data_IF_329623426716
#
_entry.id   IF_329623426716
#
_cell.length_a   1.000
_cell.length_b   1.000
_cell.length_c   1.000
_cell.angle_alpha   90.00
_cell.angle_beta   90.00
_cell.angle_gamma   90.00
#
_symmetry.space_group_name_H-M   'P 1'
#
loop_
_entity.id
_entity.type
_entity.pdbx_description
1 polymer ?
#
# COMPACT_ATOMS: atom_id res chain seq x y z
N UNK A 1 5.43 -13.84 -0.92
CA UNK A 1 4.55 -12.68 0.42
C UNK A 1 5.41 -11.67 0.35
N UNK A 2 4.29 -10.96 0.40
CA UNK A 2 4.55 -9.31 0.57
C UNK A 2 5.52 -8.64 1.57
N UNK A 3 6.68 -8.82 1.65
CA UNK A 3 7.75 -8.90 2.90
C UNK A 3 7.26 -7.52 3.62
N UNK A 4 7.28 -6.22 2.94
CA UNK A 4 7.38 -4.80 2.96
C UNK A 4 5.71 -4.42 3.79
N UNK A 5 4.53 -5.10 3.94
CA UNK A 5 3.27 -4.85 4.44
C UNK A 5 3.69 -4.91 5.53
N UNK A 6 4.34 -5.57 6.27
CA UNK A 6 4.82 -5.64 7.85
C UNK A 6 5.34 -4.29 8.21
N UNK A 7 5.61 -3.76 7.46
CA UNK A 7 6.52 -1.93 7.81
C UNK A 7 5.37 -0.88 7.41
N UNK A 8 4.22 -1.09 6.46
CA UNK A 8 3.47 -0.40 6.56
C UNK A 8 1.64 -0.25 7.33
N UNK A 9 2.46 -1.02 8.65
CA UNK A 9 1.39 -1.17 9.24
C UNK A 9 0.20 -0.10 10.02
N UNK A 10 0.65 0.91 10.26
CA UNK A 10 0.92 2.36 10.50
C UNK A 10 0.14 2.98 9.58
N UNK A 11 0.52 3.05 7.92
CA UNK A 11 -0.38 3.69 6.57
C UNK A 11 -1.72 2.52 6.41
N UNK A 12 -1.40 1.46 6.22
CA UNK A 12 -3.00 0.78 6.37
C UNK A 12 -3.98 0.62 7.13
N UNK A 13 -3.55 1.24 8.64
CA UNK A 13 -4.47 1.16 9.96
C UNK A 13 -5.09 2.86 9.69
N UNK A 14 -4.28 4.01 9.23
CA UNK A 14 -5.02 5.04 9.17
C UNK A 14 -5.39 5.28 7.59
N UNK A 15 -5.64 4.01 6.95
CA UNK A 15 -6.40 4.39 5.69
C UNK A 15 -7.44 3.61 5.89
N UNK A 16 -7.82 2.77 7.39
CA UNK A 16 -8.90 1.70 7.40
C UNK A 16 -8.97 0.35 7.00
N UNK A 17 -7.74 -0.55 6.62
CA UNK A 17 -7.31 -1.07 5.59
C UNK A 17 -6.91 -2.29 6.60
N UNK A 18 -7.36 -3.26 6.89
CA UNK A 18 -6.58 -4.56 8.06
C UNK A 18 -6.95 -5.97 7.12
N UNK A 19 -5.84 -6.50 5.97
CA UNK A 19 -5.72 -7.16 5.47
C UNK A 19 -5.69 -8.54 6.44
N UNK A 20 -6.38 -9.14 6.73
CA UNK A 20 -6.53 -10.64 7.39
C UNK A 20 -6.47 -12.05 6.62
N UNK A 21 -6.83 -12.07 5.46
CA UNK A 21 -6.52 -13.19 4.84
C UNK A 21 -5.63 -13.12 3.69
N UNK A 22 -5.12 -13.94 3.00
CA UNK A 22 -3.92 -13.76 1.95
C UNK A 22 -4.15 -13.07 0.78
N UNK A 23 -5.49 -13.13 0.19
CA UNK A 23 -6.17 -12.37 -0.93
C UNK A 23 -6.34 -11.03 -0.80
N UNK A 24 -6.66 -10.65 0.93
CA UNK A 24 -6.56 -9.40 0.90
C UNK A 24 -5.27 -8.84 0.84
N UNK A 25 -4.40 -9.31 1.78
CA UNK A 25 -2.93 -9.00 1.36
C UNK A 25 -2.55 -8.96 0.25
N UNK A 26 -3.03 -9.59 -0.65
CA UNK A 26 -2.35 -9.35 -2.54
C UNK A 26 -3.03 -8.26 -2.81
N UNK A 27 -4.18 -7.70 -2.43
CA UNK A 27 -5.30 -6.98 -3.00
C UNK A 27 -4.74 -5.42 -2.62
N UNK A 28 -3.71 -5.02 -1.18
CA UNK A 28 -3.45 -4.46 -0.36
C UNK A 28 -1.52 -4.29 -0.98
N UNK A 29 -0.65 -5.26 -1.44
CA UNK A 29 0.64 -5.47 -2.26
C UNK A 29 -0.16 -4.74 -3.55
N UNK A 30 -0.81 -5.18 -4.41
CA UNK A 30 -1.23 -4.56 -5.75
C UNK A 30 -1.56 -3.24 -5.66
N UNK A 31 -2.62 -3.05 -5.25
CA UNK A 31 -2.97 -1.32 -4.78
C UNK A 31 -1.68 -0.49 -4.59
N UNK A 32 -0.98 -0.57 -3.40
CA UNK A 32 0.49 -0.32 -3.16
C UNK A 32 1.25 -0.29 -4.79
N UNK A 33 1.34 -1.32 -5.52
CA UNK A 33 2.37 -1.69 -6.33
C UNK A 33 1.99 -0.27 -7.55
N UNK A 34 0.68 -0.06 -7.79
CA UNK A 34 0.31 0.72 -9.15
C UNK A 34 0.61 2.36 -8.51
N UNK A 35 0.11 2.36 -6.58
CA UNK A 35 0.77 3.42 -5.93
C UNK A 35 1.77 4.01 -6.71
N UNK A 36 2.96 3.33 -6.24
CA UNK A 36 4.30 3.95 -6.43
C UNK A 36 4.68 3.71 -8.02
N UNK A 37 3.36 3.00 -8.83
CA UNK A 37 3.85 2.86 -10.32
C UNK A 37 4.69 2.20 -10.43
N UNK A 38 4.85 1.21 -9.80
CA UNK A 38 5.90 -0.19 -10.06
C UNK A 38 5.42 -1.54 -10.49
N UNK A 39 4.56 -1.83 -11.02
CA UNK A 39 3.50 -3.39 -10.99
C UNK A 39 4.44 -4.85 -10.97
N UNK A 40 5.42 -4.40 -11.73
CA UNK A 40 6.06 -5.70 -12.27
C UNK A 40 7.30 -6.08 -11.65
N UNK A 41 8.00 -5.06 -10.55
CA UNK A 41 8.98 -4.93 -9.78
C UNK A 41 8.89 -6.71 -8.46
N UNK A 42 10.10 -6.81 -8.01
CA UNK A 42 10.48 -7.55 -6.90
C UNK A 42 9.85 -6.95 -5.53
N UNK A 43 9.43 -7.11 -4.93
CA UNK A 43 9.15 -7.04 -3.46
C UNK A 43 10.46 -5.82 -2.80
N UNK A 44 11.56 -6.34 -2.95
CA UNK A 44 12.48 -4.89 -2.44
C UNK A 44 12.45 -4.06 -3.12
N UNK A 45 12.61 -3.59 -4.62
CA UNK A 45 12.46 -2.54 -5.22
C UNK A 45 10.88 -1.46 -5.02
N UNK A 46 9.94 -2.46 -5.05
CA UNK A 46 8.92 -2.17 -4.31
C UNK A 46 9.29 -1.55 -3.22
N UNK A 47 9.51 -1.83 -2.07
CA UNK A 47 9.82 -1.17 -0.95
C UNK A 47 10.97 -0.06 -1.10
N UNK A 48 11.65 -0.31 -1.59
CA UNK A 48 12.93 1.08 -1.74
C UNK A 48 11.57 2.41 -2.58
N UNK A 49 10.73 2.19 -3.36
CA UNK A 49 9.88 3.25 -3.63
C UNK A 49 9.04 3.52 -2.78
N UNK A 50 8.26 2.95 -1.91
CA UNK A 50 7.24 3.24 -1.05
C UNK A 50 8.16 4.25 0.50
N UNK A 51 9.58 3.97 0.56
CA UNK A 51 10.38 4.21 1.03
C UNK A 51 10.50 5.53 0.82
N UNK A 52 10.91 6.12 -0.09
CA UNK A 52 11.37 6.89 -0.88
C UNK A 52 9.88 8.43 -0.65
N UNK A 53 9.17 7.44 -1.09
CA UNK A 53 7.32 8.47 -1.19
C UNK A 53 7.50 8.86 0.78
N UNK A 54 7.49 7.67 1.62
CA UNK A 54 7.43 7.61 2.82
C UNK A 54 8.61 9.17 3.47
N UNK A 55 9.85 9.17 2.43
CA UNK A 55 10.74 10.16 3.08
C UNK A 55 9.87 11.51 2.57
N UNK A 56 8.83 11.54 1.55
CA UNK A 56 8.41 12.93 1.12
C UNK A 56 8.08 13.73 2.58
N UNK A 57 7.57 15.13 2.66
CA UNK A 57 6.93 15.58 4.11
C UNK A 57 5.58 15.54 4.15
N UNK A 58 5.00 14.94 2.50
CA UNK A 58 3.22 14.39 2.48
C UNK A 58 3.04 13.39 1.94
N UNK A 59 4.24 12.80 2.08
CA UNK A 59 3.90 10.85 1.39
C UNK A 59 3.38 9.73 2.30
N UNK A 60 3.29 10.19 3.35
CA UNK A 60 2.87 8.90 3.74
C UNK A 60 1.01 9.53 3.74
N UNK A 61 0.80 10.80 3.68
CA UNK A 61 -1.02 11.15 4.09
C UNK A 61 -1.02 10.53 2.26
N UNK A 62 -0.50 11.12 1.55
CA UNK A 62 -0.26 10.79 0.36
C UNK A 62 -1.03 9.34 0.07
N UNK A 63 -0.45 8.11 0.66
CA UNK A 63 -0.12 6.78 0.68
C UNK A 63 -1.52 6.63 1.09
N UNK A 64 -1.71 7.00 2.30
CA UNK A 64 -3.02 6.79 3.07
C UNK A 64 -4.07 7.07 2.32
N UNK A 65 -4.05 8.18 1.61
CA UNK A 65 -5.33 8.53 0.94
C UNK A 65 -5.53 7.71 -0.34
N UNK A 66 -4.45 7.35 -1.10
CA UNK A 66 -4.28 6.47 -2.33
C UNK A 66 -4.63 5.06 -2.26
N UNK A 67 -4.24 4.95 -1.08
CA UNK A 67 -4.39 3.38 -0.86
C UNK A 67 -6.29 2.99 -0.38
N UNK A 68 -6.61 4.20 0.95
CA UNK A 68 -8.26 4.37 1.14
C UNK A 68 -8.97 4.91 -0.11
N UNK A 69 -8.78 5.14 -1.22
CA UNK A 69 -9.20 5.07 -2.36
C UNK A 69 -9.35 3.56 -2.98
N UNK A 70 -8.12 3.80 -3.02
CA UNK A 70 -8.04 1.90 -4.39
C UNK A 70 -8.45 1.08 -3.26
N UNK A 71 -8.45 0.78 -2.25
CA UNK A 71 -9.18 -0.33 -1.13
C UNK A 71 -10.62 -0.02 -0.93
N UNK A 72 -11.07 1.09 -0.89
CA UNK A 72 -12.42 1.60 0.12
C UNK A 72 -13.38 1.99 -1.10
N UNK A 73 -13.07 2.07 -2.50
CA UNK A 73 -13.61 1.88 -3.87
C UNK A 73 -14.56 0.97 -3.79
N UNK A 74 -13.58 -0.50 -3.49
CA UNK A 74 -14.07 -1.96 -3.41
C UNK A 74 -15.28 -2.36 -2.80
N UNK A 75 -15.83 -1.53 -1.85
CA UNK A 75 -16.71 -2.08 -0.67
C UNK A 75 -18.23 -1.24 -1.13
N UNK A 76 -18.11 -0.52 -2.40
CA UNK A 76 -19.29 -0.12 -2.57
C UNK A 76 -19.79 -0.45 -4.24
N UNK A 77 -19.27 -1.49 -4.41
CA UNK A 77 -20.20 -1.95 -5.80
C UNK A 77 -20.63 -3.32 -5.62
#
# INVERSE_FOLDING_TARGET
MSCYLRHLGGVMQKAGVTPTTKEERRRVDRAVREIVGITDAKCPEVWKEVKKQLQEPAGEEKLVVRLREKIGAADNA
#
